data_IF_352593776244
#
_entry.id   IF_352593776244
#
_cell.length_a   1.000
_cell.length_b   1.000
_cell.length_c   1.000
_cell.angle_alpha   90.00
_cell.angle_beta   90.00
_cell.angle_gamma   90.00
#
_symmetry.space_group_name_H-M   'P 1'
#
loop_
_entity.id
_entity.type
_entity.pdbx_description
1 polymer ?
#
# COMPACT_ATOMS: atom_id res chain seq x y z
N UNK A 1 4.75 59.03 -33.20
CA UNK A 1 5.42 57.56 -33.38
C UNK A 1 4.46 56.89 -32.12
N UNK A 2 3.30 56.01 -32.29
CA UNK A 2 2.42 55.56 -31.59
C UNK A 2 2.90 53.93 -31.23
N UNK A 3 3.38 53.67 -30.20
CA UNK A 3 4.04 52.18 -29.32
C UNK A 3 3.05 51.28 -29.56
N UNK A 4 3.24 50.31 -30.38
CA UNK A 4 2.11 48.84 -30.28
C UNK A 4 2.79 47.89 -29.00
N UNK A 5 1.85 47.93 -28.06
CA UNK A 5 2.46 47.04 -27.19
C UNK A 5 1.63 45.38 -27.58
N UNK A 6 2.05 44.51 -28.47
CA UNK A 6 1.68 43.41 -28.39
C UNK A 6 1.98 42.53 -27.11
N UNK A 7 1.22 41.84 -26.26
CA UNK A 7 1.24 41.10 -25.39
C UNK A 7 1.55 39.78 -25.66
N UNK A 8 2.91 39.38 -25.65
CA UNK A 8 3.00 38.04 -26.32
C UNK A 8 2.00 36.30 -25.29
N UNK A 9 1.44 36.40 -25.50
CA UNK A 9 1.03 34.73 -24.44
C UNK A 9 1.84 33.27 -24.95
N UNK A 10 2.61 33.86 -24.06
CA UNK A 10 3.38 32.44 -24.04
C UNK A 10 2.70 31.27 -23.91
N UNK A 11 2.09 30.49 -24.53
CA UNK A 11 1.49 28.97 -23.62
C UNK A 11 2.49 28.21 -23.90
N UNK A 12 2.91 28.37 -22.60
CA UNK A 12 3.60 27.13 -21.88
C UNK A 12 3.04 25.60 -22.15
N UNK A 13 3.39 25.35 -22.90
CA UNK A 13 3.19 23.64 -23.20
C UNK A 13 3.55 22.95 -22.53
N UNK A 14 2.87 22.51 -21.18
CA UNK A 14 3.70 21.35 -20.08
C UNK A 14 4.12 20.27 -20.74
N UNK A 15 4.86 20.04 -21.33
CA UNK A 15 5.24 18.46 -21.79
C UNK A 15 5.41 17.70 -20.75
N UNK A 16 4.58 17.23 -20.48
CA UNK A 16 4.10 16.36 -19.51
C UNK A 16 5.78 15.30 -20.24
N UNK A 17 6.06 14.84 -18.77
CA UNK A 17 7.26 13.46 -19.00
C UNK A 17 6.62 12.63 -18.83
N UNK A 18 6.59 12.38 -20.42
CA UNK A 18 5.87 10.91 -20.40
C UNK A 18 6.86 9.74 -19.79
N UNK A 19 6.35 8.95 -18.81
CA UNK A 19 7.10 8.16 -17.68
C UNK A 19 7.04 6.88 -18.74
N UNK A 20 7.55 7.10 -19.81
CA UNK A 20 7.79 5.66 -20.92
C UNK A 20 8.28 4.76 -20.74
N UNK A 21 8.63 4.42 -19.39
CA UNK A 21 9.64 3.02 -19.32
C UNK A 21 8.78 2.49 -17.84
N UNK A 22 7.86 1.65 -18.07
CA UNK A 22 7.54 0.94 -16.89
C UNK A 22 8.51 0.35 -16.01
N UNK A 23 9.22 0.24 -15.39
CA UNK A 23 10.40 -0.06 -14.71
C UNK A 23 10.01 -1.80 -14.32
N UNK A 24 10.76 -2.64 -14.86
CA UNK A 24 11.05 -3.62 -14.24
C UNK A 24 10.09 -4.08 -15.56
N UNK A 25 10.07 -3.94 -16.41
CA UNK A 25 9.17 -4.60 -17.89
C UNK A 25 10.06 -4.46 -18.88
N UNK A 26 9.92 -5.44 -19.73
CA UNK A 26 10.21 -5.54 -21.45
C UNK A 26 9.75 -5.27 -22.27
N UNK A 27 10.04 -4.27 -22.63
CA UNK A 27 9.47 -3.37 -24.01
C UNK A 27 9.91 -4.27 -25.23
N UNK A 28 9.31 -4.82 -25.79
CA UNK A 28 9.21 -5.55 -27.07
C UNK A 28 8.56 -5.08 -28.36
N UNK A 29 8.99 -5.64 -29.39
CA UNK A 29 8.54 -5.03 -30.85
C UNK A 29 7.85 -6.56 -31.46
N UNK A 30 7.83 -6.60 -32.60
CA UNK A 30 7.33 -8.01 -33.21
C UNK A 30 8.40 -8.45 -34.18
N UNK A 31 9.31 -7.99 -33.91
CA UNK A 31 10.90 -8.40 -34.45
C UNK A 31 11.59 -9.30 -33.29
N UNK A 32 11.30 -8.61 -32.35
CA UNK A 32 12.08 -8.59 -30.78
C UNK A 32 11.34 -9.70 -29.77
N UNK A 33 10.14 -9.67 -30.16
CA UNK A 33 8.94 -10.22 -29.24
C UNK A 33 9.23 -11.79 -29.31
N UNK A 34 9.13 -12.47 -30.92
CA UNK A 34 9.85 -13.75 -31.61
C UNK A 34 10.95 -14.10 -30.67
N UNK A 35 12.27 -13.56 -30.83
CA UNK A 35 13.12 -13.80 -30.48
C UNK A 35 13.83 -14.26 -28.79
N UNK A 36 12.55 -13.18 -28.27
CA UNK A 36 12.85 -13.41 -26.59
C UNK A 36 11.97 -14.38 -26.10
N UNK A 37 10.90 -14.88 -26.93
CA UNK A 37 10.01 -15.77 -26.42
C UNK A 37 10.98 -17.44 -26.90
N UNK A 38 11.67 -17.56 -27.83
CA UNK A 38 12.54 -18.52 -27.84
C UNK A 38 13.82 -18.82 -27.10
N UNK A 39 13.73 -17.70 -25.90
CA UNK A 39 15.25 -18.14 -24.92
C UNK A 39 14.96 -19.35 -24.19
N UNK A 40 15.19 -19.89 -23.88
CA UNK A 40 15.19 -21.56 -23.08
C UNK A 40 15.54 -20.92 -21.77
N UNK A 41 14.72 -21.98 -21.03
CA UNK A 41 14.79 -21.37 -19.21
C UNK A 41 13.72 -20.47 -18.81
N UNK A 42 13.21 -19.91 -20.07
CA UNK A 42 12.41 -18.59 -19.69
C UNK A 42 11.10 -19.06 -20.27
N UNK A 43 10.28 -18.06 -19.11
CA UNK A 43 8.95 -17.96 -19.48
C UNK A 43 8.34 -16.06 -19.34
N UNK A 44 7.42 -15.78 -19.99
CA UNK A 44 6.88 -14.43 -20.74
C UNK A 44 5.38 -14.44 -20.34
N UNK A 45 5.38 -13.38 -19.12
CA UNK A 45 4.24 -12.49 -19.15
C UNK A 45 3.79 -11.56 -20.04
N UNK A 46 3.24 -11.35 -21.05
CA UNK A 46 3.04 -10.19 -22.35
C UNK A 46 1.76 -9.25 -22.18
N UNK A 47 2.12 -7.92 -21.85
CA UNK A 47 0.59 -7.10 -21.97
C UNK A 47 0.90 -6.82 -23.74
N UNK A 48 -0.52 -6.92 -24.58
CA UNK A 48 -0.42 -6.07 -25.96
C UNK A 48 -1.78 -5.04 -25.41
N UNK A 49 -1.19 -3.66 -26.16
CA UNK A 49 -1.98 -2.58 -25.38
C UNK A 49 -1.63 -1.64 -26.30
N UNK A 50 -2.24 -0.68 -26.10
CA UNK A 50 -1.92 1.31 -26.97
C UNK A 50 -0.58 1.50 -26.00
N UNK A 51 0.13 2.73 -27.02
CA UNK A 51 1.21 3.42 -26.53
C UNK A 51 0.62 3.72 -25.92
N UNK A 52 1.75 3.97 -24.67
CA UNK A 52 1.55 5.24 -23.47
C UNK A 52 -0.35 4.43 -22.62
N UNK A 53 -0.64 3.24 -22.51
CA UNK A 53 -1.38 2.89 -22.05
C UNK A 53 -1.42 3.39 -20.13
N UNK A 54 -2.54 3.83 -19.71
CA UNK A 54 -2.39 4.44 -18.29
C UNK A 54 -4.02 4.10 -17.78
N UNK A 55 -3.97 4.45 -16.28
CA UNK A 55 -5.09 4.26 -15.50
C UNK A 55 -4.67 2.87 -14.80
N UNK A 56 -6.07 2.34 -14.40
CA UNK A 56 -5.89 0.95 -12.93
C UNK A 56 -5.22 -0.07 -14.08
N UNK A 57 -5.61 -0.29 -14.81
CA UNK A 57 -5.09 -1.67 -15.87
C UNK A 57 -3.42 -1.47 -15.87
N UNK A 58 -2.68 -0.42 -16.32
CA UNK A 58 -1.60 0.27 -16.19
C UNK A 58 -0.73 -0.01 -15.58
N UNK A 59 -1.47 0.44 -14.46
CA UNK A 59 -0.72 0.56 -12.98
C UNK A 59 -0.85 -0.77 -12.12
N UNK A 60 -1.61 -1.75 -12.24
CA UNK A 60 -1.72 -3.24 -12.19
C UNK A 60 -0.65 -4.18 -12.92
N UNK A 61 -0.46 -4.15 -13.60
CA UNK A 61 0.42 -4.14 -14.87
C UNK A 61 1.80 -3.87 -14.70
N UNK A 62 2.21 -2.41 -14.25
CA UNK A 62 3.07 -2.10 -13.50
C UNK A 62 3.79 -2.59 -12.12
N UNK A 63 2.72 -2.97 -11.29
CA UNK A 63 2.82 -3.65 -10.24
C UNK A 63 3.68 -5.05 -10.61
N UNK A 64 3.11 -5.80 -11.29
CA UNK A 64 3.39 -7.26 -11.98
C UNK A 64 5.19 -7.27 -12.28
N UNK A 65 5.09 -6.25 -13.00
CA UNK A 65 6.57 -5.58 -14.06
C UNK A 65 7.40 -5.86 -12.14
N UNK A 66 7.15 -4.88 -11.37
CA UNK A 66 8.16 -4.26 -10.18
C UNK A 66 8.47 -5.82 -9.64
N UNK A 67 7.45 -7.08 -9.62
CA UNK A 67 7.74 -7.67 -8.66
C UNK A 67 8.13 -8.97 -9.25
N UNK A 68 8.33 -9.06 -11.00
CA UNK A 68 8.80 -9.74 -11.74
C UNK A 68 10.23 -10.20 -12.21
N UNK A 69 11.32 -9.10 -10.84
CA UNK A 69 12.53 -9.06 -10.69
C UNK A 69 12.52 -10.21 -9.25
N UNK A 70 11.96 -10.61 -8.72
CA UNK A 70 12.23 -11.42 -7.43
C UNK A 70 12.17 -12.77 -7.73
N UNK A 71 11.47 -13.04 -9.38
CA UNK A 71 11.09 -14.57 -9.69
C UNK A 71 12.25 -14.93 -10.82
N UNK A 72 12.78 -16.23 -10.56
CA UNK A 72 14.21 -16.51 -11.12
C UNK A 72 13.46 -17.07 -12.53
N UNK A 73 13.70 -17.04 -13.85
CA UNK A 73 13.20 -17.56 -15.29
C UNK A 73 11.89 -17.26 -15.66
N UNK A 74 11.50 -16.17 -15.10
CA UNK A 74 9.97 -15.26 -15.68
C UNK A 74 10.71 -13.75 -15.90
N UNK A 75 9.78 -13.40 -17.05
CA UNK A 75 10.00 -11.68 -17.35
C UNK A 75 8.60 -11.43 -17.85
N UNK A 76 8.25 -10.08 -17.00
CA UNK A 76 6.86 -9.27 -17.39
C UNK A 76 7.18 -8.62 -19.06
N UNK A 77 6.51 -8.63 -19.73
CA UNK A 77 6.90 -7.90 -20.91
C UNK A 77 5.31 -7.18 -21.78
N UNK A 78 6.36 -6.06 -22.42
CA UNK A 78 4.96 -5.04 -23.05
C UNK A 78 5.87 -4.93 -24.70
N UNK A 79 3.97 -5.14 -25.22
CA UNK A 79 4.03 -4.97 -26.67
C UNK A 79 3.06 -3.71 -27.00
N UNK A 80 3.39 -2.36 -27.17
CA UNK A 80 2.67 -1.30 -27.43
C UNK A 80 2.20 -1.18 -29.16
N UNK A 81 1.26 -1.22 -29.47
CA UNK A 81 0.71 -1.72 -30.81
C UNK A 81 0.30 0.46 -31.42
N UNK A 82 1.31 0.85 -32.28
CA UNK A 82 1.15 2.49 -32.65
C UNK A 82 0.12 2.04 -33.63
N UNK A 83 -0.65 2.75 -33.98
CA UNK A 83 -1.59 2.71 -35.34
C UNK A 83 -1.58 3.78 -36.24
N UNK A 84 -0.96 5.34 -35.28
CA UNK A 84 -1.37 6.75 -35.99
C UNK A 84 0.19 6.81 -36.56
N UNK A 85 0.05 7.55 -37.85
CA UNK A 85 1.16 7.63 -38.35
C UNK A 85 2.39 5.98 -39.07
N UNK A 86 2.89 5.95 -38.07
CA UNK A 86 3.64 4.48 -38.53
C UNK A 86 2.83 3.58 -37.38
N UNK A 87 2.68 2.46 -38.49
CA UNK A 87 2.01 1.30 -38.05
C UNK A 87 3.13 0.69 -37.25
N UNK A 88 3.39 0.70 -35.71
CA UNK A 88 3.97 -0.50 -35.22
C UNK A 88 3.51 -1.69 -34.28
N UNK A 89 3.77 -2.84 -34.68
CA UNK A 89 3.58 -3.97 -34.04
C UNK A 89 2.09 -4.47 -34.12
N UNK A 90 1.03 -3.88 -34.92
CA UNK A 90 -0.39 -4.39 -35.50
C UNK A 90 -0.24 -5.69 -35.97
N UNK A 91 1.15 -5.85 -36.23
CA UNK A 91 1.19 -7.58 -36.62
C UNK A 91 1.37 -8.43 -35.62
N UNK A 92 1.66 -8.26 -34.33
CA UNK A 92 1.11 -8.37 -33.17
C UNK A 92 0.05 -9.22 -32.89
N UNK A 93 -0.68 -7.73 -33.08
CA UNK A 93 -2.43 -7.82 -32.72
C UNK A 93 -3.20 -8.67 -33.75
N UNK A 94 -2.56 -8.61 -34.95
CA UNK A 94 -3.37 -9.80 -35.72
C UNK A 94 -2.96 -11.42 -35.41
N UNK A 95 -1.51 -11.51 -35.29
CA UNK A 95 -1.17 -13.02 -34.91
C UNK A 95 -1.81 -13.43 -33.56
N UNK A 96 -2.36 -12.63 -32.59
CA UNK A 96 -3.41 -12.87 -31.78
C UNK A 96 -4.87 -13.31 -31.84
N UNK A 97 -5.55 -12.80 -32.73
CA UNK A 97 -6.71 -12.72 -33.19
C UNK A 97 -6.98 -11.02 -31.67
N UNK A 98 -6.35 -9.99 -32.00
CA UNK A 98 -7.33 -8.62 -31.62
C UNK A 98 -7.48 -7.49 -32.14
N UNK A 99 -9.12 -7.49 -31.49
CA UNK A 99 -9.10 -5.88 -31.66
C UNK A 99 -8.76 -5.06 -31.02
N UNK A 100 -9.05 -3.43 -31.29
CA UNK A 100 -8.62 -2.80 -29.98
C UNK A 100 -9.67 -2.39 -29.22
N UNK A 101 -10.65 -3.17 -29.13
CA UNK A 101 -11.45 -3.33 -27.93
C UNK A 101 -10.92 -4.17 -26.86
N UNK A 102 -10.00 -5.36 -27.02
CA UNK A 102 -9.43 -6.15 -26.51
C UNK A 102 -8.32 -5.83 -25.50
N UNK A 103 -8.01 -4.39 -26.07
CA UNK A 103 -6.94 -4.07 -25.00
C UNK A 103 -7.10 -3.14 -23.68
N UNK A 104 -6.55 -3.85 -22.60
CA UNK A 104 -5.53 -4.16 -22.70
C UNK A 104 -5.33 -6.16 -22.70
N UNK A 105 -4.71 -6.72 -23.77
CA UNK A 105 -4.97 -8.08 -23.52
C UNK A 105 -3.37 -8.97 -22.87
N UNK A 106 -3.62 -9.92 -22.24
CA UNK A 106 -2.42 -10.80 -21.84
C UNK A 106 -2.25 -11.98 -21.81
N UNK A 107 -1.02 -12.44 -22.27
CA UNK A 107 -0.78 -13.48 -22.51
C UNK A 107 0.71 -14.60 -21.93
N UNK A 108 0.26 -15.22 -21.29
CA UNK A 108 1.63 -16.35 -20.25
C UNK A 108 2.09 -17.22 -21.73
N UNK A 109 3.43 -17.19 -21.85
CA UNK A 109 3.97 -18.27 -22.80
C UNK A 109 5.24 -18.95 -21.20
N UNK A 110 4.74 -20.08 -21.62
CA UNK A 110 5.58 -21.07 -20.42
C UNK A 110 6.26 -21.87 -21.30
N UNK A 111 7.72 -21.92 -21.01
CA UNK A 111 8.70 -22.94 -21.15
C UNK A 111 8.61 -24.72 -21.79
N UNK A 112 8.37 -24.49 -23.05
CA UNK A 112 7.79 -26.29 -23.72
C UNK A 112 6.13 -26.37 -24.05
N UNK A 113 5.69 -25.11 -23.01
CA UNK A 113 4.34 -25.10 -23.49
C UNK A 113 3.92 -24.68 -24.96
N UNK A 114 3.13 -25.37 -25.90
CA UNK A 114 2.95 -25.26 -27.19
C UNK A 114 2.50 -23.80 -27.13
N UNK A 115 1.73 -23.48 -26.55
CA UNK A 115 -0.04 -22.13 -26.88
C UNK A 115 0.56 -21.59 -25.50
N UNK A 116 0.60 -20.02 -25.96
CA UNK A 116 0.03 -19.07 -25.25
C UNK A 116 -1.34 -18.71 -24.45
N UNK A 117 -1.44 -18.60 -22.60
CA UNK A 117 -2.37 -18.69 -22.57
C UNK A 117 -3.06 -17.50 -22.31
N UNK A 118 -4.07 -17.18 -22.59
CA UNK A 118 -4.82 -15.82 -22.64
C UNK A 118 -5.11 -15.43 -20.68
N UNK A 119 -5.08 -14.24 -20.19
CA UNK A 119 -5.44 -14.10 -19.01
C UNK A 119 -7.45 -13.33 -19.06
N UNK A 120 -8.14 -13.80 -18.70
CA UNK A 120 -9.51 -13.35 -18.89
C UNK A 120 -9.97 -12.54 -17.54
N UNK A 121 -9.58 -13.18 -16.72
CA UNK A 121 -10.06 -12.32 -15.41
C UNK A 121 -9.95 -11.04 -15.03
N UNK A 122 -10.56 -10.09 -14.19
CA UNK A 122 -10.65 -8.50 -13.95
C UNK A 122 -8.83 -8.12 -13.90
N UNK A 123 -8.27 -7.58 -14.56
CA UNK A 123 -7.18 -6.68 -14.61
C UNK A 123 -6.64 -6.08 -13.26
N UNK A 124 -6.69 -6.79 -12.44
CA UNK A 124 -6.15 -6.40 -10.98
C UNK A 124 -4.83 -7.07 -10.67
N UNK A 125 -4.01 -6.62 -9.57
CA UNK A 125 -2.53 -7.36 -9.78
C UNK A 125 -2.58 -8.62 -8.95
N UNK A 126 -3.60 -8.21 -7.95
CA UNK A 126 -3.67 -9.43 -6.96
C UNK A 126 -4.20 -10.87 -8.04
N UNK A 127 -5.06 -10.53 -8.81
CA UNK A 127 -5.92 -11.42 -9.36
C UNK A 127 -5.03 -12.07 -10.82
N UNK A 128 -4.21 -11.48 -11.14
CA UNK A 128 -2.81 -11.98 -12.32
C UNK A 128 -1.85 -12.34 -11.60
N UNK A 129 -1.30 -11.95 -10.84
CA UNK A 129 -0.84 -12.92 -9.28
C UNK A 129 -0.89 -14.35 -9.08
N UNK A 130 -2.22 -14.41 -8.60
CA UNK A 130 -2.99 -15.21 -8.08
C UNK A 130 -2.79 -16.45 -9.79
N UNK A 131 -3.19 -16.27 -10.58
CA UNK A 131 -3.41 -16.79 -11.73
C UNK A 131 -2.28 -17.17 -12.42
N UNK A 132 -0.76 -16.42 -12.31
CA UNK A 132 0.59 -16.96 -12.62
C UNK A 132 0.94 -17.87 -11.57
N UNK A 133 0.71 -17.93 -10.82
CA UNK A 133 0.95 -18.63 -9.08
C UNK A 133 0.12 -20.31 -9.11
N UNK A 134 -0.63 -20.09 -10.14
CA UNK A 134 -1.86 -21.66 -10.48
C UNK A 134 -1.05 -22.08 -11.80
N UNK A 135 -0.10 -21.15 -12.44
CA UNK A 135 0.62 -21.94 -13.95
C UNK A 135 1.91 -22.20 -13.32
N UNK A 136 2.66 -22.06 -12.13
CA UNK A 136 3.68 -22.38 -11.50
C UNK A 136 4.68 -21.30 -11.95
N UNK A 137 4.07 -20.09 -11.85
CA UNK A 137 5.41 -18.93 -11.74
C UNK A 137 4.93 -18.57 -10.60
N UNK A 138 6.43 -18.71 -9.55
CA UNK A 138 6.29 -18.28 -8.24
C UNK A 138 6.22 -17.09 -7.89
N UNK A 139 5.21 -16.24 -8.29
CA UNK A 139 5.17 -14.45 -7.98
C UNK A 139 5.06 -14.13 -6.63
N UNK A 140 5.68 -13.15 -6.23
CA UNK A 140 5.44 -12.30 -4.66
C UNK A 140 3.92 -11.91 -4.74
N UNK A 141 3.78 -11.76 -3.56
CA UNK A 141 2.17 -11.23 -2.57
C UNK A 141 2.47 -9.88 -2.84
N UNK A 142 1.30 -8.88 -3.18
CA UNK A 142 1.53 -7.52 -3.08
C UNK A 142 2.16 -6.89 -1.71
N UNK A 143 0.82 -7.42 -0.69
CA UNK A 143 0.58 -6.69 0.79
C UNK A 143 0.74 -8.28 1.40
N UNK A 144 0.84 -8.97 1.87
CA UNK A 144 0.72 -10.05 2.74
C UNK A 144 0.25 -11.77 1.94
N UNK A 145 1.19 -12.40 2.52
CA UNK A 145 1.18 -14.13 1.73
C UNK A 145 -0.44 -14.43 2.96
N UNK A 146 -1.54 -14.49 1.93
CA UNK A 146 -3.20 -15.00 2.66
C UNK A 146 -3.23 -16.54 3.37
N UNK A 147 -2.27 -17.31 2.84
CA UNK A 147 -2.35 -18.73 3.33
C UNK A 147 -1.47 -18.89 4.58
N UNK A 148 -0.18 -17.91 4.57
CA UNK A 148 0.81 -17.36 5.91
C UNK A 148 -0.55 -16.81 7.03
N UNK A 149 -1.50 -16.13 6.53
CA UNK A 149 -2.34 -14.88 7.19
C UNK A 149 -3.21 -15.73 7.99
N UNK A 150 -3.61 -16.85 7.61
CA UNK A 150 -4.80 -18.03 7.93
C UNK A 150 -3.78 -18.46 9.09
N UNK A 151 -2.59 -18.92 8.88
CA UNK A 151 -1.75 -19.40 10.09
C UNK A 151 -1.77 -18.59 10.98
N UNK A 152 -1.27 -17.33 10.81
CA UNK A 152 -1.27 -15.85 12.04
C UNK A 152 -2.64 -15.78 12.46
N UNK A 153 -3.44 -15.75 11.95
CA UNK A 153 -4.99 -15.87 12.35
C UNK A 153 -5.50 -17.09 13.77
N UNK A 154 -5.19 -18.47 13.19
CA UNK A 154 -4.77 -19.56 14.25
C UNK A 154 -3.84 -19.37 15.39
N UNK A 155 -2.60 -18.65 14.95
CA UNK A 155 -1.57 -18.43 16.56
C UNK A 155 -2.05 -17.38 17.02
N UNK A 156 -2.92 -16.36 16.56
CA UNK A 156 -3.32 -15.32 17.13
C UNK A 156 -4.32 -15.61 18.77
N UNK A 157 -5.15 -16.71 17.98
CA UNK A 157 -5.93 -17.48 18.44
C UNK A 157 -5.37 -18.38 19.99
N UNK A 158 -4.33 -19.35 19.25
CA UNK A 158 -3.21 -20.72 20.03
C UNK A 158 -1.95 -20.14 19.98
N UNK A 159 -1.27 -19.30 20.53
CA UNK A 159 0.23 -18.85 20.45
C UNK A 159 0.94 -20.37 20.90
N UNK A 160 1.02 -21.03 19.87
CA UNK A 160 1.39 -22.09 19.62
C UNK A 160 3.17 -22.65 18.93
N UNK A 161 3.88 -23.55 18.96
CA UNK A 161 4.94 -23.64 18.30
C UNK A 161 4.50 -24.36 16.71
N UNK A 162 3.21 -24.99 17.43
CA UNK A 162 3.10 -25.88 16.37
C UNK A 162 2.74 -25.06 14.36
N UNK A 163 1.89 -23.58 15.52
CA UNK A 163 1.67 -23.00 14.05
C UNK A 163 3.31 -22.49 13.47
N UNK A 164 3.97 -22.00 14.05
CA UNK A 164 5.39 -21.58 13.53
C UNK A 164 5.84 -22.67 13.32
N UNK A 165 5.70 -24.32 12.75
CA UNK A 165 6.37 -24.93 11.50
C UNK A 165 5.42 -25.61 10.99
N UNK A 166 4.18 -25.25 11.05
CA UNK A 166 3.17 -24.93 9.85
C UNK A 166 3.48 -23.66 9.19
N UNK A 167 4.15 -22.33 9.63
CA UNK A 167 4.42 -21.70 9.07
C UNK A 167 5.61 -21.80 8.28
N UNK A 168 6.28 -22.41 8.62
CA UNK A 168 8.36 -22.73 7.94
C UNK A 168 7.21 -23.70 6.80
N UNK A 169 7.06 -25.02 7.44
CA UNK A 169 6.78 -25.45 5.91
C UNK A 169 6.01 -24.72 4.69
N UNK A 170 5.27 -24.21 4.74
CA UNK A 170 4.87 -23.26 3.72
C UNK A 170 5.76 -22.15 3.00
N UNK A 171 6.74 -22.10 3.89
CA UNK A 171 7.52 -20.64 3.64
C UNK A 171 8.39 -21.55 2.11
N UNK A 172 8.21 -22.76 2.30
CA UNK A 172 8.90 -23.48 0.97
C UNK A 172 8.44 -23.03 -0.49
N UNK A 173 6.98 -22.72 -0.49
CA UNK A 173 6.20 -22.81 -0.86
C UNK A 173 6.11 -21.50 -1.73
N UNK A 174 6.21 -20.45 -0.77
CA UNK A 174 6.79 -19.22 -1.01
C UNK A 174 8.53 -18.53 -0.84
N UNK A 175 9.06 -19.50 -1.46
CA UNK A 175 10.94 -18.83 -1.37
C UNK A 175 11.12 -17.65 -1.82
N UNK A 176 10.51 -17.31 -3.12
CA UNK A 176 11.24 -15.90 -4.10
C UNK A 176 10.32 -14.97 -2.96
N UNK A 177 9.40 -15.01 -2.13
CA UNK A 177 8.39 -13.54 -1.41
C UNK A 177 9.89 -13.47 -0.02
N UNK A 178 10.22 -12.12 -0.23
CA UNK A 178 10.84 -12.22 0.98
C UNK A 178 10.18 -12.04 2.61
N UNK A 179 9.01 -11.76 1.92
CA UNK A 179 8.02 -11.83 3.37
C UNK A 179 8.10 -13.10 4.37
N UNK A 180 7.70 -14.11 3.24
CA UNK A 180 7.58 -15.24 3.79
C UNK A 180 8.39 -15.87 5.00
N UNK A 181 9.63 -15.51 5.06
CA UNK A 181 10.72 -15.63 6.18
C UNK A 181 10.58 -14.69 7.39
N UNK A 182 9.49 -14.03 7.13
CA UNK A 182 9.10 -12.63 7.97
C UNK A 182 8.43 -13.19 9.01
N UNK A 183 7.38 -14.28 8.88
CA UNK A 183 5.79 -14.76 9.71
C UNK A 183 6.42 -15.71 10.57
N UNK A 184 7.56 -16.58 10.83
CA UNK A 184 8.11 -17.09 11.42
C UNK A 184 8.53 -17.02 12.61
N UNK A 185 9.35 -15.95 12.32
CA UNK A 185 10.46 -14.86 12.55
C UNK A 185 9.50 -14.16 13.81
N UNK A 186 8.63 -13.63 13.36
CA UNK A 186 7.73 -12.84 14.39
C UNK A 186 6.82 -13.42 14.91
N UNK A 187 6.15 -14.81 14.52
CA UNK A 187 5.71 -15.77 15.52
C UNK A 187 6.83 -15.90 16.80
N UNK A 188 7.98 -16.69 16.08
CA UNK A 188 9.16 -16.64 17.52
C UNK A 188 9.24 -15.64 18.46
N UNK A 189 9.14 -14.67 17.48
CA UNK A 189 9.53 -13.16 18.48
C UNK A 189 8.36 -12.88 19.67
N UNK A 190 6.63 -13.36 19.12
CA UNK A 190 5.66 -13.05 19.91
C UNK A 190 5.57 -14.10 20.67
N UNK A 191 6.04 -15.90 21.04
CA UNK A 191 5.86 -16.71 21.45
C UNK A 191 7.17 -16.05 22.81
N UNK A 192 8.25 -15.13 22.07
CA UNK A 192 9.17 -15.08 23.74
C UNK A 192 9.16 -13.96 24.09
N UNK A 193 8.71 -12.71 23.62
CA UNK A 193 8.18 -11.42 24.24
C UNK A 193 6.76 -10.88 24.22
N UNK A 194 5.97 -11.85 23.89
CA UNK A 194 4.77 -11.71 24.47
C UNK A 194 3.69 -10.59 23.42
N UNK A 195 2.50 -11.23 22.91
CA UNK A 195 1.39 -10.50 22.19
C UNK A 195 1.90 -9.21 22.29
N UNK A 196 2.25 -8.40 22.59
CA UNK A 196 2.49 -6.99 22.63
C UNK A 196 3.62 -6.95 21.34
N UNK A 197 4.20 -7.86 20.86
CA UNK A 197 5.59 -7.55 20.08
C UNK A 197 5.66 -7.04 18.99
N UNK A 198 4.38 -7.39 18.32
CA UNK A 198 4.14 -7.21 17.34
C UNK A 198 3.95 -5.80 16.86
N UNK A 199 2.96 -4.81 17.77
CA UNK A 199 3.05 -3.48 18.22
C UNK A 199 3.44 -2.89 18.01
N UNK A 200 4.64 -2.97 19.65
CA UNK A 200 6.38 -2.06 20.11
C UNK A 200 6.81 -2.13 18.41
N UNK A 201 6.77 -3.11 17.34
CA UNK A 201 7.79 -3.38 16.35
C UNK A 201 7.26 -2.42 15.50
N UNK A 202 5.61 -2.60 15.26
CA UNK A 202 5.16 -1.68 14.19
C UNK A 202 5.67 -0.08 14.55
N UNK A 203 5.01 0.51 15.71
CA UNK A 203 5.76 1.54 16.00
C UNK A 203 7.32 1.95 15.70
N UNK A 204 8.68 0.94 16.13
CA UNK A 204 9.69 0.91 15.91
C UNK A 204 10.10 0.82 14.37
N UNK A 205 9.70 0.58 13.68
CA UNK A 205 9.66 0.51 12.14
C UNK A 205 9.02 1.58 11.64
N UNK A 206 8.12 1.79 12.12
CA UNK A 206 8.00 3.65 11.40
C UNK A 206 8.30 4.54 11.78
N UNK A 207 8.79 4.41 12.58
CA UNK A 207 10.05 5.19 13.15
C UNK A 207 11.55 5.70 12.42
N UNK A 208 11.51 4.40 12.32
CA UNK A 208 12.90 3.97 11.10
C UNK A 208 12.22 4.96 10.28
N UNK A 209 11.54 4.72 9.08
CA UNK A 209 10.98 4.96 7.99
C UNK A 209 10.90 6.43 7.67
N UNK A 210 10.57 7.01 8.66
CA UNK A 210 10.55 8.55 8.92
C UNK A 210 11.98 9.30 8.94
N UNK A 211 12.91 8.83 9.06
CA UNK A 211 14.36 9.06 8.78
C UNK A 211 15.28 8.98 7.94
N UNK A 212 16.01 9.40 7.32
CA UNK A 212 16.82 9.05 6.13
C UNK A 212 17.37 7.12 5.86
N UNK A 213 16.65 6.80 5.27
CA UNK A 213 16.48 5.14 5.13
C UNK A 213 16.87 4.93 3.46
N UNK A 214 17.63 4.36 3.22
CA UNK A 214 18.74 3.64 2.13
C UNK A 214 17.30 2.88 1.54
N UNK A 215 16.78 3.27 -0.05
CA UNK A 215 15.86 2.58 -0.81
C UNK A 215 15.90 1.19 -0.55
N UNK A 216 16.88 0.21 -0.92
CA UNK A 216 16.58 -1.01 -0.54
C UNK A 216 16.40 -1.66 0.77
N UNK A 217 16.31 -0.43 1.98
CA UNK A 217 16.35 -1.25 3.65
C UNK A 217 14.93 -0.44 3.51
N UNK A 218 14.47 0.68 3.07
CA UNK A 218 12.94 1.00 3.15
C UNK A 218 12.16 0.54 2.42
N UNK A 219 12.31 -0.68 1.35
CA UNK A 219 11.65 -1.44 0.81
C UNK A 219 11.49 -2.93 1.73
N UNK A 220 12.56 -3.64 2.54
CA UNK A 220 12.74 -4.54 2.90
C UNK A 220 11.68 -4.09 4.60
N UNK A 221 11.87 -2.57 5.01
CA UNK A 221 11.16 -2.64 6.25
C UNK A 221 9.62 -1.75 6.06
N UNK A 222 9.14 -1.86 4.52
CA UNK A 222 8.18 -1.49 4.04
C UNK A 222 7.42 -3.14 4.37
N UNK A 223 7.97 -4.13 3.62
CA UNK A 223 7.56 -5.47 3.92
C UNK A 223 7.21 -6.18 4.54
N UNK A 224 8.18 -5.93 5.92
CA UNK A 224 8.01 -6.15 7.26
C UNK A 224 6.83 -5.07 7.98
N UNK A 225 6.89 -4.14 7.61
CA UNK A 225 5.48 -3.72 7.77
C UNK A 225 4.07 -4.34 7.74
N UNK A 226 4.02 -4.55 6.75
CA UNK A 226 2.71 -5.33 5.73
C UNK A 226 2.46 -6.93 6.55
N UNK A 227 3.88 -7.41 6.55
CA UNK A 227 3.70 -8.36 7.75
C UNK A 227 3.02 -8.55 8.69
N UNK A 228 3.75 -7.36 9.53
CA UNK A 228 3.73 -7.15 10.99
C UNK A 228 2.08 -6.48 11.35
N UNK A 229 1.57 -5.85 10.44
CA UNK A 229 0.10 -5.68 10.67
C UNK A 229 -0.88 -6.95 10.59
N UNK A 230 -0.32 -7.91 9.73
CA UNK A 230 -1.76 -8.86 10.20
C UNK A 230 -1.50 -9.79 11.43
N UNK A 231 -0.32 -9.42 12.38
CA UNK A 231 -0.51 -10.21 13.77
C UNK A 231 -0.98 -8.91 14.40
N UNK A 232 -0.79 -7.95 14.19
CA UNK A 232 -1.29 -6.70 15.28
C UNK A 232 -3.21 -6.64 15.23
N UNK A 233 -3.71 -7.27 14.19
CA UNK A 233 -4.89 -6.68 13.82
C UNK A 233 -4.96 -5.12 13.63
N UNK A 234 -3.59 -4.47 13.45
CA UNK A 234 -3.86 -3.14 14.27
C UNK A 234 -4.01 -1.82 12.72
N UNK A 235 -4.74 -1.95 12.14
CA UNK A 235 -5.81 -0.85 12.06
C UNK A 235 -6.24 -0.16 13.06
N UNK A 236 -5.75 -0.52 14.10
CA UNK A 236 -6.43 0.30 15.35
C UNK A 236 -5.46 1.53 15.63
N UNK A 237 -6.17 2.80 15.68
CA UNK A 237 -6.32 3.81 16.26
C UNK A 237 -5.02 4.07 17.66
N UNK A 238 -4.73 2.61 18.48
CA UNK A 238 -4.31 2.84 19.52
C UNK A 238 -2.62 2.77 19.23
N UNK A 239 -2.23 2.54 18.56
CA UNK A 239 -0.65 2.53 17.63
C UNK A 239 -0.18 3.37 17.36
N UNK A 240 -1.12 4.29 16.28
CA UNK A 240 -1.21 5.69 15.75
C UNK A 240 -1.13 6.83 16.43
N UNK A 241 0.76 7.55 16.09
CA UNK A 241 0.96 8.66 16.97
C UNK A 241 0.15 9.98 16.18
N UNK A 242 -0.64 10.92 16.73
CA UNK A 242 -1.10 11.63 16.24
C UNK A 242 0.14 12.76 16.10
N UNK A 243 0.40 13.38 14.51
CA UNK A 243 1.55 14.57 14.42
C UNK A 243 1.18 15.27 16.09
N UNK A 244 2.60 16.37 15.57
CA UNK A 244 2.30 17.37 16.59
C UNK A 244 1.65 18.46 16.45
N UNK A 245 0.70 18.20 17.81
CA UNK A 245 -0.53 19.24 18.11
C UNK A 245 -1.77 18.75 17.84
N UNK A 246 -1.74 17.35 17.44
CA UNK A 246 -3.10 16.61 16.97
C UNK A 246 -3.35 15.93 18.53
N UNK A 247 -4.44 15.87 18.88
CA UNK A 247 -4.83 14.59 19.61
C UNK A 247 -5.64 13.64 19.25
N UNK A 248 -5.21 12.62 19.74
CA UNK A 248 -6.31 10.93 19.56
C UNK A 248 -7.54 11.66 19.71
N UNK A 249 -8.31 10.60 18.87
CA UNK A 249 -10.05 10.62 19.01
C UNK A 249 -10.40 10.10 20.45
N UNK A 250 -11.29 10.01 21.25
CA UNK A 250 -12.08 9.33 21.92
C UNK A 250 -12.33 8.39 21.80
N UNK A 251 -11.88 7.42 22.43
CA UNK A 251 -11.87 6.23 21.80
C UNK A 251 -11.58 5.23 20.63
N UNK A 252 -10.02 6.21 20.39
CA UNK A 252 -9.32 5.24 19.54
C UNK A 252 -8.71 4.36 19.14
N UNK A 253 -8.85 3.59 20.19
CA UNK A 253 -8.11 2.19 20.84
C UNK A 253 -9.29 1.19 20.27
N UNK A 254 -10.61 1.57 19.94
CA UNK A 254 -11.72 0.59 19.54
C UNK A 254 -11.84 1.47 18.13
N UNK A 255 -11.17 2.02 17.16
CA UNK A 255 -11.22 2.42 16.14
C UNK A 255 -10.18 1.83 14.92
N UNK A 256 -10.82 1.63 13.33
CA UNK A 256 -9.70 0.83 12.56
C UNK A 256 -9.96 2.09 11.54
N UNK A 257 -8.57 2.89 12.03
CA UNK A 257 -7.40 3.23 11.03
C UNK A 257 -6.06 3.79 11.22
N UNK A 258 -5.58 3.84 10.00
CA UNK A 258 -4.08 3.82 10.32
C UNK A 258 -3.64 5.55 9.92
N UNK A 259 -4.59 6.35 9.92
CA UNK A 259 -4.23 8.34 9.36
C UNK A 259 -4.82 9.08 10.14
N UNK A 260 -4.33 10.28 9.76
CA UNK A 260 -4.66 11.47 10.82
C UNK A 260 -5.99 12.03 10.49
N UNK A 261 -6.94 11.77 9.97
CA UNK A 261 -8.18 12.15 9.29
C UNK A 261 -9.07 10.96 10.13
N UNK A 262 -8.65 9.18 10.13
CA UNK A 262 -9.45 8.58 11.02
C UNK A 262 -9.13 8.46 12.77
N UNK A 263 -7.85 8.71 12.89
CA UNK A 263 -7.27 8.58 14.01
C UNK A 263 -7.52 10.11 15.07
N UNK A 264 -7.35 10.72 14.23
CA UNK A 264 -6.69 12.36 15.44
C UNK A 264 -8.04 13.48 14.67
N UNK A 265 -7.78 14.29 16.22
CA UNK A 265 -8.48 15.79 16.06
C UNK A 265 -6.97 16.28 15.70
N UNK A 266 -8.18 17.62 15.26
CA UNK A 266 -7.03 18.95 14.74
C UNK A 266 -6.36 19.52 16.42
N UNK A 267 -5.52 20.29 16.47
CA UNK A 267 -5.20 21.11 17.65
C UNK A 267 -6.62 21.66 18.39
N UNK A 268 -6.31 21.37 19.84
CA UNK A 268 -7.87 22.13 20.43
C UNK A 268 -6.99 22.54 21.82
N UNK A 269 -7.63 23.72 22.18
CA UNK A 269 -7.29 24.56 23.42
C UNK A 269 -8.59 24.68 24.06
N UNK A 270 -8.51 24.07 25.64
CA UNK A 270 -9.43 24.03 26.50
C UNK A 270 -9.91 25.50 27.16
N UNK A 271 -11.16 25.99 27.01
CA UNK A 271 -11.53 27.22 26.90
C UNK A 271 -12.37 27.94 28.42
N UNK A 272 -12.34 26.90 29.48
CA UNK A 272 -12.59 27.12 31.03
C UNK A 272 -12.10 28.55 31.85
N UNK A 273 -10.62 28.68 30.98
CA UNK A 273 -10.04 29.39 31.96
C UNK A 273 -10.01 29.46 33.08
N UNK A 274 -10.58 30.05 34.61
CA UNK A 274 -10.52 29.88 35.85
C UNK A 274 -11.98 28.89 36.24
N UNK A 275 -12.33 28.68 35.55
CA UNK A 275 -13.89 27.73 35.55
C UNK A 275 -13.62 26.39 35.90
N UNK A 276 -14.16 26.05 36.85
CA UNK A 276 -14.05 24.74 37.22
C UNK A 276 -15.29 23.22 37.64
N UNK A 277 -15.48 22.37 37.41
CA UNK A 277 -16.80 21.34 38.18
C UNK A 277 -17.38 21.37 38.93
N UNK A 278 -17.97 20.96 39.90
CA UNK A 278 -18.84 21.12 40.85
C UNK A 278 -17.80 20.53 42.27
N UNK A 279 -17.08 19.86 41.54
CA UNK A 279 -15.96 18.79 42.27
C UNK A 279 -14.56 19.86 42.32
N UNK A 280 -14.47 20.67 41.77
CA UNK A 280 -12.84 21.88 41.38
C UNK A 280 -11.88 21.45 40.55
N UNK A 281 -12.49 20.28 39.84
CA UNK A 281 -11.88 20.09 38.43
C UNK A 281 -11.83 21.25 37.11
N UNK A 282 -10.21 21.44 36.79
CA UNK A 282 -10.91 22.06 35.46
C UNK A 282 -10.53 21.08 34.24
N UNK A 283 -10.36 21.39 33.04
CA UNK A 283 -10.16 20.57 31.74
C UNK A 283 -9.34 19.68 32.08
N UNK A 284 -8.43 20.04 32.52
CA UNK A 284 -6.89 18.69 32.59
C UNK A 284 -7.33 17.49 33.70
N UNK A 285 -8.80 17.39 33.96
CA UNK A 285 -8.67 16.32 34.69
C UNK A 285 -9.27 15.84 33.65
N UNK A 286 -10.27 16.18 33.32
CA UNK A 286 -10.82 15.62 31.74
C UNK A 286 -10.04 14.76 30.42
N UNK A 287 -9.42 13.82 30.82
CA UNK A 287 -8.03 13.65 29.93
C UNK A 287 -9.01 12.46 29.28
N UNK A 288 -7.97 11.54 28.13
CA UNK A 288 -8.51 10.51 27.62
C UNK A 288 -9.79 9.49 28.80
N UNK A 289 -9.06 9.19 29.96
CA UNK A 289 -9.22 8.23 30.65
C UNK A 289 -10.77 8.26 31.40
N UNK A 290 -11.07 9.51 31.80
CA UNK A 290 -12.09 10.25 32.46
C UNK A 290 -12.72 11.11 31.55
N UNK A 291 -12.99 11.02 30.02
CA UNK A 291 -13.81 11.93 28.96
C UNK A 291 -14.67 10.69 29.18
N UNK A 292 -15.11 10.10 29.92
CA UNK A 292 -16.23 9.04 29.85
C UNK A 292 -17.38 10.16 30.65
N UNK A 293 -16.95 10.82 31.68
CA UNK A 293 -17.39 11.55 32.84
C UNK A 293 -17.89 12.97 32.33
N UNK A 294 -17.18 13.10 31.22
CA UNK A 294 -17.57 14.68 30.84
C UNK A 294 -19.00 14.95 30.57
N UNK A 295 -19.52 16.08 31.67
CA UNK A 295 -20.80 16.23 32.01
C UNK A 295 -21.67 15.81 33.01
N UNK A 296 -21.06 14.89 33.89
CA UNK A 296 -21.26 14.66 35.30
C UNK A 296 -21.42 15.57 36.21
N UNK A 297 -20.73 16.56 36.00
CA UNK A 297 -20.19 17.05 37.23
C UNK A 297 -20.34 18.89 36.99
N UNK A 298 -21.04 19.36 35.72
CA UNK A 298 -21.31 20.42 34.94
C UNK A 298 -21.68 21.32 35.91
N UNK A 299 -21.09 22.64 35.80
CA UNK A 299 -22.22 24.00 36.69
C UNK A 299 -22.52 24.65 35.38
N UNK A 300 -22.66 25.71 36.03
CA UNK A 300 -23.64 26.77 35.10
C UNK A 300 -22.71 27.30 34.19
N UNK A 301 -21.31 27.39 34.64
CA UNK A 301 -20.23 28.39 34.37
C UNK A 301 -19.06 27.81 33.80
N UNK A 302 -18.84 25.96 34.16
CA UNK A 302 -18.33 25.21 33.54
C UNK A 302 -18.90 23.83 33.01
N UNK A 303 -18.86 23.59 31.78
CA UNK A 303 -19.79 22.58 30.73
C UNK A 303 -18.17 21.91 30.09
N UNK A 304 -17.99 20.56 30.82
CA UNK A 304 -17.46 20.05 30.24
C UNK A 304 -16.73 19.50 28.40
N UNK A 305 -18.26 19.56 28.19
CA UNK A 305 -18.69 19.12 26.94
C UNK A 305 -18.57 20.15 25.93
N UNK A 306 -18.44 21.27 26.59
CA UNK A 306 -17.81 22.60 25.63
C UNK A 306 -17.21 23.18 25.57
N UNK A 307 -16.08 22.74 26.86
CA UNK A 307 -15.07 23.91 27.17
C UNK A 307 -13.65 22.89 27.02
N UNK A 308 -14.17 21.79 27.32
CA UNK A 308 -12.62 20.52 27.37
C UNK A 308 -12.65 20.34 26.29
N UNK A 309 -12.02 20.19 25.23
CA UNK A 309 -11.31 19.57 24.41
C UNK A 309 -11.40 17.25 24.39
N UNK A 310 -11.22 17.03 25.15
CA UNK A 310 -10.96 15.78 25.77
C UNK A 310 -12.48 15.40 25.34
N UNK A 311 -13.55 16.28 25.76
CA UNK A 311 -15.14 15.80 25.82
C UNK A 311 -15.57 16.20 24.47
N UNK A 312 -14.71 17.15 24.02
CA UNK A 312 -15.02 17.26 22.30
C UNK A 312 -15.84 18.61 21.82
N UNK A 313 -15.40 19.64 23.64
CA UNK A 313 -15.64 20.96 22.94
C UNK A 313 -14.41 22.23 22.69
N UNK A 314 -14.17 23.14 23.55
CA UNK A 314 -13.33 24.08 23.20
C UNK A 314 -13.11 24.64 22.02
N UNK A 315 -11.60 24.65 21.75
CA UNK A 315 -12.03 25.77 20.11
C UNK A 315 -10.74 24.88 19.38
N UNK A 316 -10.95 24.80 18.16
CA UNK A 316 -9.99 24.22 17.30
C UNK A 316 -8.97 25.07 17.14
N UNK A 317 -7.67 25.24 17.20
CA UNK A 317 -6.51 25.75 17.10
C UNK A 317 -6.79 25.64 15.19
N UNK A 318 -7.01 27.02 14.58
CA UNK A 318 -6.48 27.25 13.11
C UNK A 318 -5.04 27.84 13.22
N UNK A 319 -4.80 26.91 12.25
CA UNK A 319 -2.97 27.66 11.90
C UNK A 319 -3.32 28.65 11.50
N UNK A 320 -2.93 30.10 12.38
CA UNK A 320 -2.09 31.05 11.22
C UNK A 320 -0.94 30.89 10.59
N UNK A 321 -0.69 31.34 9.32
CA UNK A 321 0.12 31.10 8.97
C UNK A 321 1.45 31.73 9.20
N UNK A 322 2.56 31.07 10.13
CA UNK A 322 3.49 31.96 10.34
C UNK A 322 4.68 31.89 8.77
N UNK A 323 4.59 32.75 8.71
CA UNK A 323 5.17 33.75 7.85
C UNK A 323 7.08 33.63 7.73
#
# INVERSE_FOLDING_TARGET
MTWWTGTGVFATLALGVAHGLTHGCLKLDSITMDKMLAVPGQSYFVKIDEPYAYGEKADAFRTICQLAYAVPNFFAAEVPVQRFNQKENDDVREKFNLTLQDFPAFFLFIEGANDAMRYADAVQAANMIKWLRSHGISMPSIDSIDELDDIVNEFLKDASARHVERARELEQKYRNDAKAPMYTKIMEKSLAQGPKYAADEIVRVMKILEGKVHPQKRAELSDKLKVLKVFAKTDACDIFHCPDGYQKKFGAAGIIGSDVATCCKPPCVNTEGDEHDAQGHHCDYYDERTAPECGDWDTVSFRAGRMCCACGGGHTKTREAED
#
